data_IF_524100998048
#
_entry.id   IF_524100998048
#
_cell.length_a   1.000
_cell.length_b   1.000
_cell.length_c   1.000
_cell.angle_alpha   90.00
_cell.angle_beta   90.00
_cell.angle_gamma   90.00
#
_symmetry.space_group_name_H-M   'P 1'
#
loop_
_entity.id
_entity.type
_entity.pdbx_description
1 polymer ?
#
# COMPACT_ATOMS: atom_id res chain seq x y z
N UNK A 1 29.80 -13.10 7.88
CA UNK A 1 29.91 -12.23 9.16
C UNK A 1 29.36 -12.76 10.60
N UNK A 2 28.48 -13.09 10.76
CA UNK A 2 27.95 -13.31 11.72
C UNK A 2 27.93 -14.36 12.40
N UNK A 3 28.06 -15.53 11.64
CA UNK A 3 28.88 -17.18 11.91
C UNK A 3 30.10 -16.88 12.56
N UNK A 4 30.59 -16.10 11.86
CA UNK A 4 32.11 -15.68 12.64
C UNK A 4 32.45 -15.07 13.83
N UNK A 5 31.56 -14.21 14.19
CA UNK A 5 31.06 -13.69 15.38
C UNK A 5 30.86 -14.74 16.33
N UNK A 6 29.72 -15.62 16.11
CA UNK A 6 29.87 -16.59 17.01
C UNK A 6 30.57 -17.49 17.36
N UNK A 7 31.42 -17.71 16.29
CA UNK A 7 32.85 -18.83 16.61
C UNK A 7 33.90 -18.21 17.79
N UNK A 8 34.07 -16.74 17.03
CA UNK A 8 35.00 -15.93 18.35
C UNK A 8 34.63 -15.64 19.25
N UNK A 9 33.53 -15.36 19.71
CA UNK A 9 32.57 -15.17 21.14
C UNK A 9 32.69 -16.52 21.71
N UNK A 10 32.65 -18.11 21.33
CA UNK A 10 33.34 -18.83 21.98
C UNK A 10 34.42 -18.40 22.88
N UNK A 11 35.64 -18.07 22.51
CA UNK A 11 37.06 -17.74 22.79
C UNK A 11 37.01 -16.12 23.36
N UNK A 12 36.37 -15.44 22.86
CA UNK A 12 36.66 -13.96 23.01
C UNK A 12 35.96 -13.36 23.41
N UNK A 13 36.08 -12.21 23.98
CA UNK A 13 35.14 -10.88 24.00
C UNK A 13 35.13 -10.52 22.84
N UNK A 14 33.72 -10.06 21.98
CA UNK A 14 33.52 -9.38 20.22
C UNK A 14 33.14 -7.99 20.58
N UNK A 15 33.64 -7.02 19.68
CA UNK A 15 32.83 -5.57 19.85
C UNK A 15 32.66 -5.33 18.31
N UNK A 16 31.84 -5.16 18.34
CA UNK A 16 30.72 -4.85 17.01
C UNK A 16 30.81 -3.05 16.93
N UNK A 17 31.77 -2.25 16.28
CA UNK A 17 31.08 -1.13 15.63
C UNK A 17 30.16 -0.75 15.30
N UNK A 18 29.12 -0.33 15.09
CA UNK A 18 27.95 0.45 14.36
C UNK A 18 28.09 1.88 14.17
N UNK A 19 27.36 2.47 13.11
CA UNK A 19 27.01 4.49 13.37
C UNK A 19 25.85 4.41 14.11
N UNK A 20 26.05 5.25 15.50
CA UNK A 20 24.64 5.45 15.85
C UNK A 20 23.96 4.50 16.63
N UNK A 21 22.49 4.85 16.72
CA UNK A 21 22.05 3.89 17.69
C UNK A 21 21.75 2.24 16.80
N UNK A 22 22.59 1.12 17.44
CA UNK A 22 22.22 -0.05 16.58
C UNK A 22 21.13 -0.61 16.64
N UNK A 23 20.17 -0.30 17.19
CA UNK A 23 18.50 -0.70 17.37
C UNK A 23 17.67 0.26 16.58
N UNK A 24 18.19 1.02 16.27
CA UNK A 24 17.12 1.88 15.67
C UNK A 24 17.75 1.89 13.80
N UNK A 25 16.95 0.75 13.14
CA UNK A 25 17.41 0.42 11.31
C UNK A 25 18.87 0.38 11.36
N UNK A 26 19.74 -0.18 12.44
CA UNK A 26 20.47 -0.33 12.77
C UNK A 26 20.85 -2.07 12.54
N UNK A 27 22.23 -2.80 12.81
CA UNK A 27 22.64 -3.90 12.97
C UNK A 27 21.99 -5.35 14.25
N UNK A 28 21.85 -3.83 15.43
CA UNK A 28 21.73 -4.53 16.75
C UNK A 28 20.40 -5.69 16.50
N UNK A 29 19.33 -5.32 15.73
CA UNK A 29 18.08 -6.29 16.20
C UNK A 29 19.04 -7.58 15.25
N UNK A 30 19.30 -7.73 14.42
CA UNK A 30 19.87 -8.84 13.65
C UNK A 30 21.17 -9.98 14.74
N UNK A 31 21.75 -9.08 15.14
CA UNK A 31 22.71 -9.71 16.36
C UNK A 31 21.85 -10.14 17.37
N UNK A 32 20.53 -9.52 17.91
CA UNK A 32 20.22 -9.84 19.15
C UNK A 32 19.59 -11.37 18.75
N UNK A 33 18.94 -11.27 17.39
CA UNK A 33 17.90 -12.45 16.85
C UNK A 33 18.89 -13.52 16.69
N UNK A 34 19.89 -13.60 15.95
CA UNK A 34 20.87 -14.30 15.88
C UNK A 34 21.84 -15.21 17.12
N UNK A 35 22.02 -14.26 17.99
CA UNK A 35 22.83 -14.68 18.87
C UNK A 35 22.59 -14.66 20.49
N UNK A 36 21.06 -14.22 20.56
CA UNK A 36 20.43 -14.14 21.72
C UNK A 36 20.60 -12.70 22.33
N UNK A 37 19.82 -12.12 23.21
CA UNK A 37 19.43 -10.98 24.02
C UNK A 37 20.95 -11.10 24.93
N UNK A 38 20.31 -12.19 25.80
CA UNK A 38 20.87 -12.38 26.78
C UNK A 38 22.83 -12.32 26.53
N UNK A 39 23.25 -12.10 25.49
CA UNK A 39 24.57 -12.68 25.11
C UNK A 39 25.09 -10.71 24.28
N UNK A 40 24.22 -10.28 24.05
CA UNK A 40 24.50 -8.99 23.42
C UNK A 40 24.02 -7.56 24.08
N UNK A 41 25.40 -7.01 24.43
CA UNK A 41 25.16 -5.90 25.35
C UNK A 41 24.74 -4.79 24.27
N UNK A 42 24.16 -3.41 24.08
CA UNK A 42 23.63 -2.95 23.37
C UNK A 42 23.96 -1.35 24.07
N UNK A 43 25.37 -1.02 23.56
CA UNK A 43 25.65 0.43 23.95
C UNK A 43 25.61 1.46 22.68
N UNK A 44 23.81 2.48 23.37
CA UNK A 44 23.31 3.01 21.86
C UNK A 44 24.16 4.67 21.72
N UNK A 45 23.79 5.11 20.38
CA UNK A 45 24.78 6.94 20.35
C UNK A 45 23.82 6.87 19.75
N UNK A 46 23.73 8.29 19.82
CA UNK A 46 23.15 9.65 19.24
C UNK A 46 22.63 8.85 17.74
N UNK A 47 21.50 8.84 17.43
CA UNK A 47 21.35 8.54 16.07
C UNK A 47 21.22 9.43 15.01
N UNK A 48 21.63 9.12 13.58
CA UNK A 48 21.36 10.63 12.77
C UNK A 48 19.86 10.78 12.89
N UNK A 49 19.12 10.32 12.98
CA UNK A 49 17.42 10.61 12.92
C UNK A 49 17.77 12.12 14.44
N UNK A 50 17.87 11.72 15.87
CA UNK A 50 18.16 12.65 16.68
C UNK A 50 19.12 13.84 16.60
N UNK A 51 20.04 13.91 15.24
CA UNK A 51 20.99 14.70 15.17
C UNK A 51 20.06 15.49 13.99
N UNK A 52 19.81 15.09 13.10
CA UNK A 52 18.90 15.82 12.15
C UNK A 52 17.62 16.93 13.05
N UNK A 53 17.20 15.98 13.72
CA UNK A 53 15.95 17.56 14.27
C UNK A 53 16.71 18.26 15.36
N UNK A 54 17.67 17.64 16.02
CA UNK A 54 18.51 18.88 16.53
C UNK A 54 19.16 19.86 15.69
N UNK A 55 19.46 19.83 14.91
CA UNK A 55 20.08 20.68 13.70
C UNK A 55 18.76 21.37 12.90
N UNK A 56 17.22 20.88 12.73
CA UNK A 56 16.44 21.20 12.20
C UNK A 56 16.05 22.29 13.23
N UNK A 57 16.27 22.03 14.65
CA UNK A 57 15.47 23.05 15.64
C UNK A 57 13.96 22.59 16.48
N UNK A 58 13.48 21.27 15.70
CA UNK A 58 12.26 20.54 15.86
C UNK A 58 12.14 19.38 16.71
N UNK A 59 10.95 19.21 17.38
CA UNK A 59 10.76 17.73 17.94
C UNK A 59 10.58 16.99 16.92
N UNK A 60 11.09 15.88 17.35
CA UNK A 60 10.92 14.58 16.64
C UNK A 60 9.17 13.76 17.29
N UNK A 61 8.51 14.17 18.28
CA UNK A 61 7.59 13.25 19.15
C UNK A 61 6.60 13.14 17.97
N UNK A 62 6.50 12.00 17.93
CA UNK A 62 5.44 11.74 17.31
C UNK A 62 5.52 11.75 15.43
N UNK A 63 6.56 12.36 14.84
CA UNK A 63 6.93 12.02 13.75
C UNK A 63 7.56 10.67 13.24
N UNK A 64 6.23 10.60 12.35
CA UNK A 64 6.28 8.67 11.33
C UNK A 64 7.85 8.96 10.86
N UNK A 65 8.44 7.72 11.15
CA UNK A 65 9.94 7.24 10.59
C UNK A 65 9.34 6.46 9.21
N UNK A 66 9.70 6.74 7.94
CA UNK A 66 9.56 5.38 7.42
C UNK A 66 11.48 5.45 6.32
N UNK A 67 11.59 4.17 6.73
CA UNK A 67 12.65 3.37 5.70
C UNK A 67 12.54 3.10 4.05
N UNK A 68 13.64 4.04 3.87
CA UNK A 68 13.49 3.95 2.10
C UNK A 68 14.93 2.57 2.00
N UNK A 69 16.20 3.32 2.73
CA UNK A 69 17.13 2.02 2.93
C UNK A 69 16.83 0.50 2.36
N UNK A 70 17.33 0.32 1.01
CA UNK A 70 16.90 -0.80 0.73
C UNK A 70 15.74 -1.49 0.03
N UNK A 71 14.60 -0.33 -0.16
CA UNK A 71 12.99 -0.63 0.07
C UNK A 71 12.79 0.34 -1.25
N UNK A 72 11.84 -0.17 -1.81
CA UNK A 72 11.04 0.80 -3.50
C UNK A 72 10.49 2.09 -2.35
N UNK A 73 10.81 3.02 -3.88
CA UNK A 73 9.85 4.41 -3.11
C UNK A 73 8.76 4.18 -3.53
N UNK A 74 7.99 3.05 -4.33
CA UNK A 74 7.15 2.48 -4.48
C UNK A 74 5.67 2.60 -3.28
N UNK A 75 4.37 3.16 -3.16
CA UNK A 75 3.67 3.25 -2.20
C UNK A 75 4.06 4.70 -1.12
N UNK A 76 5.41 5.05 -1.56
CA UNK A 76 5.52 6.42 -0.58
C UNK A 76 4.34 7.28 -0.59
N UNK A 77 3.92 7.89 -2.00
CA UNK A 77 2.43 8.69 -1.45
C UNK A 77 1.46 8.12 -0.75
N UNK A 78 1.21 7.31 -0.84
CA UNK A 78 -0.10 6.79 0.50
C UNK A 78 0.25 6.53 1.43
N UNK A 79 1.51 6.75 2.01
CA UNK A 79 2.37 6.77 3.21
C UNK A 79 2.01 7.49 3.75
N UNK A 80 2.63 8.92 3.23
CA UNK A 80 3.09 10.10 3.61
C UNK A 80 1.48 10.73 3.54
N UNK A 81 0.90 10.91 3.09
CA UNK A 81 -0.54 11.91 2.64
C UNK A 81 -1.10 11.65 3.59
N UNK A 82 -0.96 12.84 3.82
CA UNK A 82 -2.09 13.60 5.42
C UNK A 82 -1.09 13.91 6.02
N UNK A 83 0.27 13.21 6.30
CA UNK A 83 1.10 13.76 7.45
C UNK A 83 1.50 15.43 7.37
N UNK A 84 1.83 16.14 8.87
CA UNK A 84 2.27 17.03 8.76
C UNK A 84 3.83 17.46 8.29
N UNK A 85 4.76 16.06 9.09
CA UNK A 85 6.14 15.87 9.07
C UNK A 85 6.27 14.31 8.76
N UNK A 86 7.24 14.18 8.40
CA UNK A 86 7.93 12.59 7.85
C UNK A 86 9.57 12.50 7.66
N UNK A 87 10.22 11.49 8.60
CA UNK A 87 11.39 11.76 8.84
C UNK A 87 11.68 10.27 7.62
N UNK A 88 12.11 10.35 6.37
CA UNK A 88 12.64 9.38 5.87
C UNK A 88 14.58 9.32 5.73
N UNK A 89 14.66 7.83 5.81
CA UNK A 89 15.76 6.86 5.83
C UNK A 89 16.04 6.91 4.35
N UNK A 90 17.30 6.89 3.99
CA UNK A 90 17.80 7.08 2.48
C UNK A 90 18.70 5.78 1.66
N UNK A 91 18.76 5.77 1.02
CA UNK A 91 20.25 5.05 0.39
C UNK A 91 20.75 5.37 -0.89
N UNK A 92 21.39 5.30 -1.93
CA UNK A 92 21.91 5.23 -3.11
C UNK A 92 21.60 5.30 -4.14
N UNK A 93 20.04 5.07 -4.03
CA UNK A 93 19.08 4.67 -5.08
C UNK A 93 17.47 5.85 -4.63
N UNK A 94 17.29 5.85 -3.24
CA UNK A 94 16.37 6.83 -2.99
C UNK A 94 17.23 7.60 -2.50
N UNK A 95 17.74 8.63 -3.40
CA UNK A 95 18.15 10.01 -2.78
C UNK A 95 17.64 11.00 -2.29
N UNK A 96 17.75 12.49 -2.19
CA UNK A 96 17.24 13.29 -1.59
C UNK A 96 16.40 13.85 -3.25
N UNK A 97 17.20 13.61 -3.65
CA UNK A 97 16.73 14.19 -5.57
C UNK A 97 15.42 13.16 -6.28
N UNK A 98 16.14 12.06 -5.87
CA UNK A 98 14.93 10.68 -6.18
C UNK A 98 13.06 10.69 -5.60
N UNK A 99 13.59 11.15 -4.21
CA UNK A 99 12.35 11.31 -3.60
C UNK A 99 11.35 12.61 -3.91
N UNK A 100 12.33 13.94 -4.00
CA UNK A 100 11.66 14.71 -4.62
C UNK A 100 11.26 14.52 -6.08
N UNK A 101 11.85 13.65 -6.73
CA UNK A 101 10.74 13.74 -8.22
C UNK A 101 9.68 12.58 -8.12
N UNK A 102 9.94 11.81 -7.19
CA UNK A 102 8.43 10.91 -6.79
C UNK A 102 7.85 11.55 -5.91
N UNK A 103 7.80 12.73 -5.20
CA UNK A 103 6.23 13.49 -4.41
C UNK A 103 6.04 14.36 -5.55
N UNK A 104 6.85 15.27 -6.56
CA UNK A 104 6.29 15.79 -7.64
C UNK A 104 5.62 14.93 -8.85
N UNK A 105 5.61 14.25 -9.01
CA UNK A 105 4.92 13.14 -10.17
C UNK A 105 3.63 12.96 -9.18
N UNK A 106 3.37 12.79 -8.13
CA UNK A 106 2.31 12.59 -7.66
C UNK A 106 1.54 13.76 -7.26
N UNK A 107 1.92 15.46 -7.80
CA UNK A 107 1.46 16.42 -7.42
C UNK A 107 1.58 16.53 -5.68
N UNK A 108 2.48 16.54 -4.99
CA UNK A 108 2.73 16.56 -3.57
C UNK A 108 3.76 17.33 -3.44
N UNK A 109 3.15 18.93 -3.75
CA UNK A 109 3.66 20.18 -3.46
C UNK A 109 3.70 21.25 -2.53
N UNK A 110 2.79 20.43 -1.04
CA UNK A 110 3.14 20.90 -0.04
C UNK A 110 3.72 20.99 1.16
N UNK A 111 4.87 19.92 0.58
CA UNK A 111 5.93 19.85 1.23
C UNK A 111 7.22 20.53 1.13
N UNK A 112 7.99 20.85 1.71
CA UNK A 112 9.67 21.26 1.88
C UNK A 112 10.39 20.31 2.19
N UNK A 113 11.28 20.18 2.09
CA UNK A 113 12.62 19.06 2.55
C UNK A 113 13.54 19.86 3.60
N UNK A 114 13.94 19.14 4.84
CA UNK A 114 15.40 18.98 5.28
C UNK A 114 15.96 18.25 4.75
N UNK A 115 17.01 18.54 4.49
CA UNK A 115 18.14 17.41 4.04
C UNK A 115 18.92 17.53 5.07
N UNK A 116 19.58 16.63 5.59
CA UNK A 116 20.72 16.39 6.59
C UNK A 116 21.51 15.15 6.38
N UNK A 117 22.97 16.00 5.96
CA UNK A 117 23.94 15.22 4.92
C UNK A 117 25.18 14.81 6.39
N UNK A 118 26.40 13.70 6.57
CA UNK A 118 27.18 13.41 6.77
C UNK A 118 27.17 13.49 8.37
N UNK A 119 26.02 13.60 8.95
CA UNK A 119 25.63 13.77 10.16
C UNK A 119 26.84 13.70 11.49
N UNK A 120 27.58 14.25 12.50
CA UNK A 120 28.50 14.20 12.79
C UNK A 120 29.91 13.92 13.04
N UNK A 121 30.25 14.50 11.19
CA UNK A 121 30.92 14.39 10.86
C UNK A 121 31.93 15.81 10.43
N UNK A 122 33.46 15.62 9.66
CA UNK A 122 33.89 16.56 9.38
C UNK A 122 32.96 17.62 8.03
N UNK A 123 32.34 17.03 7.46
CA UNK A 123 31.26 17.18 6.13
C UNK A 123 30.14 17.53 6.85
N UNK A 124 29.98 17.78 7.61
CA UNK A 124 28.55 17.48 7.90
C UNK A 124 27.81 18.86 7.14
N UNK A 125 26.88 18.71 6.67
CA UNK A 125 25.66 19.63 5.99
C UNK A 125 24.02 19.63 6.20
N UNK A 126 23.72 20.92 6.59
CA UNK A 126 21.93 20.68 6.48
C UNK A 126 21.50 21.87 6.25
N UNK A 127 20.26 21.63 5.31
CA UNK A 127 19.79 22.95 4.84
C UNK A 127 18.20 22.58 4.71
N UNK A 128 17.20 23.38 4.65
CA UNK A 128 16.05 23.31 3.88
C UNK A 128 16.18 23.58 2.37
N UNK A 129 15.07 22.39 1.63
CA UNK A 129 14.89 22.61 0.26
C UNK A 129 13.55 22.85 -0.21
N UNK A 130 13.09 23.23 -1.01
CA UNK A 130 12.19 23.42 -2.18
C UNK A 130 12.04 21.69 -3.11
N UNK A 131 11.00 21.58 -3.33
CA UNK A 131 11.50 20.07 -4.27
C UNK A 131 11.80 20.00 -5.87
N UNK A 132 11.05 21.03 -6.27
CA UNK A 132 12.28 21.36 -7.15
C UNK A 132 13.60 21.43 -7.81
N UNK A 133 13.92 22.05 -6.50
CA UNK A 133 15.35 22.65 -6.61
C UNK A 133 16.19 20.97 -6.07
N UNK A 134 15.75 20.49 -5.38
CA UNK A 134 15.96 19.01 -4.24
C UNK A 134 16.30 17.91 -5.81
N UNK A 135 15.16 18.36 -6.73
CA UNK A 135 15.31 16.80 -7.60
C UNK A 135 16.64 17.10 -8.68
N UNK A 136 17.17 18.52 -8.39
CA UNK A 136 17.98 18.66 -9.54
C UNK A 136 19.49 18.94 -8.78
N UNK A 137 20.06 18.54 -7.30
CA UNK A 137 20.92 18.88 -6.34
C UNK A 137 21.63 16.93 -6.38
N UNK A 138 22.71 17.37 -6.27
CA UNK A 138 23.69 16.35 -5.69
C UNK A 138 23.68 16.31 -4.15
N UNK A 139 23.30 15.36 -3.49
CA UNK A 139 23.82 15.19 -2.12
C UNK A 139 24.51 13.87 -1.92
N UNK A 140 24.99 14.04 -0.71
CA UNK A 140 26.28 13.22 -0.37
C UNK A 140 25.26 11.74 0.18
N UNK A 141 25.86 10.30 0.15
CA UNK A 141 25.31 9.02 0.08
C UNK A 141 24.94 9.04 1.37
N UNK A 142 25.60 9.83 2.80
CA UNK A 142 24.97 9.27 3.96
C UNK A 142 24.25 10.21 4.11
N UNK A 143 22.97 10.31 4.06
CA UNK A 143 21.62 11.56 3.87
C UNK A 143 20.61 10.96 4.84
N UNK A 144 19.53 11.68 5.60
CA UNK A 144 18.41 11.86 5.91
C UNK A 144 17.65 12.72 5.33
N UNK A 145 16.52 12.47 4.94
CA UNK A 145 15.07 13.56 4.40
C UNK A 145 14.27 13.67 5.66
N UNK A 146 13.75 14.67 6.11
CA UNK A 146 12.86 15.52 6.78
C UNK A 146 12.06 16.07 5.62
N UNK A 147 10.46 15.57 5.49
CA UNK A 147 9.37 16.36 4.74
C UNK A 147 8.76 16.93 5.55
N UNK A 148 8.26 18.26 5.76
CA UNK A 148 7.50 19.26 6.31
C UNK A 148 6.63 19.99 5.94
N UNK A 149 5.63 19.90 6.22
CA UNK A 149 4.12 20.55 5.28
C UNK A 149 4.59 22.23 5.82
N UNK A 150 4.48 22.60 4.29
CA UNK A 150 4.51 24.24 4.84
C UNK A 150 3.29 24.79 5.63
N UNK A 151 3.88 26.24 6.21
CA UNK A 151 2.90 26.41 6.66
C UNK A 151 1.76 26.80 5.52
N UNK A 152 0.14 26.85 5.93
CA UNK A 152 -0.96 27.08 5.18
C UNK A 152 -1.14 26.36 4.01
N UNK A 153 -0.30 25.80 3.43
CA UNK A 153 -0.05 25.13 2.57
C UNK A 153 -1.68 23.85 2.69
N UNK A 154 -2.58 23.35 1.61
CA UNK A 154 -3.98 22.96 1.82
C UNK A 154 -3.24 21.22 1.76
N UNK A 155 -3.48 20.85 2.90
CA UNK A 155 -3.71 18.63 2.23
C UNK A 155 -4.90 18.47 1.90
N UNK A 156 -5.25 17.99 0.88
CA UNK A 156 -6.20 17.56 0.59
C UNK A 156 -5.98 16.09 0.55
N UNK A 157 -6.08 15.14 1.62
CA UNK A 157 -6.25 14.18 2.23
C UNK A 157 -7.41 13.40 1.16
N UNK A 158 -6.91 12.31 0.63
CA UNK A 158 -7.79 11.64 0.24
C UNK A 158 -8.86 10.24 0.66
N UNK A 159 -9.86 10.72 1.39
CA UNK A 159 -10.31 9.45 2.43
C UNK A 159 -11.14 8.25 1.71
N UNK A 160 -11.27 6.74 2.37
CA UNK A 160 -12.17 6.46 1.90
C UNK A 160 -13.55 6.94 1.52
N UNK A 161 -14.37 6.11 0.73
CA UNK A 161 -15.76 6.53 -0.11
C UNK A 161 -15.66 7.59 -0.59
N UNK A 162 -14.56 7.84 -1.92
CA UNK A 162 -14.48 8.90 -2.72
C UNK A 162 -15.65 9.34 -3.29
N UNK A 163 -16.21 9.96 -4.14
CA UNK A 163 -17.88 10.20 -4.78
C UNK A 163 -17.14 9.62 -6.39
N UNK A 164 -18.10 8.43 -6.61
CA UNK A 164 -17.64 8.11 -8.40
C UNK A 164 -17.12 9.08 -9.59
N UNK A 165 -17.59 10.42 -9.16
CA UNK A 165 -17.96 11.14 -10.42
C UNK A 165 -16.12 12.08 -9.83
N UNK A 166 -15.89 11.68 -8.38
CA UNK A 166 -14.26 12.51 -8.36
C UNK A 166 -13.36 11.26 -9.43
N UNK A 167 -13.91 10.07 -9.80
CA UNK A 167 -12.52 9.35 -10.80
C UNK A 167 -12.64 9.41 -11.76
N UNK A 168 -11.09 9.96 -12.66
CA UNK A 168 -10.99 9.77 -14.35
C UNK A 168 -11.54 8.40 -14.88
N UNK A 169 -12.82 8.23 -15.46
CA UNK A 169 -13.19 7.14 -15.99
C UNK A 169 -13.70 7.76 -17.70
N UNK A 170 -13.87 6.12 -18.23
CA UNK A 170 -14.05 6.26 -19.68
C UNK A 170 -15.93 6.89 -19.55
N UNK A 171 -16.03 7.90 -20.80
CA UNK A 171 -17.38 8.71 -20.96
C UNK A 171 -17.96 8.28 -22.27
N UNK A 172 -18.83 8.01 -22.68
CA UNK A 172 -20.32 8.22 -21.96
C UNK A 172 -20.79 6.92 -21.15
N UNK A 173 -19.82 5.94 -20.96
CA UNK A 173 -19.82 4.75 -20.63
C UNK A 173 -20.12 5.07 -18.97
N UNK A 174 -21.11 5.03 -18.42
CA UNK A 174 -21.50 5.51 -17.20
C UNK A 174 -21.92 4.35 -16.19
N UNK A 175 -20.68 3.38 -15.69
CA UNK A 175 -21.52 2.10 -15.69
C UNK A 175 -19.98 1.09 -14.90
N UNK A 176 -18.51 1.74 -15.80
CA UNK A 176 -17.61 1.01 -15.45
C UNK A 176 -16.92 1.23 -14.04
N UNK A 177 -17.31 2.00 -13.24
CA UNK A 177 -17.07 2.73 -11.69
C UNK A 177 -17.68 1.46 -10.84
N UNK A 178 -17.57 0.91 -9.79
CA UNK A 178 -18.01 0.12 -8.56
C UNK A 178 -18.28 1.74 -7.82
N UNK A 179 -19.63 2.08 -7.88
CA UNK A 179 -20.59 2.59 -6.76
C UNK A 179 -19.86 2.73 -5.12
N UNK A 180 -19.79 3.68 -5.23
CA UNK A 180 -19.17 4.04 -3.45
C UNK A 180 -19.68 3.36 -2.71
N UNK A 181 -20.88 3.13 -2.51
CA UNK A 181 -21.27 2.23 -1.02
C UNK A 181 -20.96 0.85 -1.69
N UNK A 182 -21.12 0.28 -3.03
CA UNK A 182 -20.63 -1.08 -3.18
C UNK A 182 -19.15 -1.39 -3.10
N UNK A 183 -18.26 -0.46 -3.44
CA UNK A 183 -17.07 -0.18 -3.06
C UNK A 183 -16.79 -0.57 -1.58
N UNK A 184 -17.18 0.73 -0.79
CA UNK A 184 -16.65 0.59 0.73
C UNK A 184 -17.86 -0.92 1.16
N UNK A 185 -18.02 -1.63 0.70
CA UNK A 185 -18.88 -2.75 1.56
C UNK A 185 -18.14 -3.82 0.76
N UNK A 186 -17.68 -4.02 -0.53
CA UNK A 186 -16.00 -4.61 -0.68
C UNK A 186 -14.78 -4.73 -0.31
N UNK A 187 -14.29 -3.42 -0.38
CA UNK A 187 -13.17 -3.53 0.76
C UNK A 187 -13.36 -3.77 1.93
N UNK A 188 -14.53 -3.71 2.96
CA UNK A 188 -14.92 -3.81 3.97
C UNK A 188 -14.58 -6.04 4.33
N UNK A 189 -15.28 -6.31 2.98
CA UNK A 189 -15.52 -7.63 2.69
C UNK A 189 -14.20 -8.45 3.17
N UNK A 190 -13.03 -7.63 2.39
CA UNK A 190 -11.59 -8.00 1.87
C UNK A 190 -11.19 -8.00 3.16
N UNK A 191 -11.19 -7.24 4.23
CA UNK A 191 -10.32 -7.46 5.51
C UNK A 191 -9.27 -7.20 5.39
N UNK A 192 -8.60 -6.02 4.94
CA UNK A 192 -7.10 -5.55 4.18
C UNK A 192 -6.46 -5.03 5.59
N UNK A 193 -5.56 -5.70 5.47
CA UNK A 193 -4.36 -5.22 6.38
C UNK A 193 -3.07 -4.37 5.84
N UNK A 194 -2.10 -3.76 6.65
CA UNK A 194 -1.34 -2.37 5.99
C UNK A 194 -0.77 -3.12 5.16
N UNK A 195 -0.04 -4.27 5.06
CA UNK A 195 0.84 -5.09 4.32
C UNK A 195 0.20 -6.00 2.99
N UNK A 196 -1.53 -6.34 2.91
CA UNK A 196 -1.92 -6.86 1.95
C UNK A 196 -1.28 -6.54 1.27
N UNK A 197 -1.12 -7.85 0.05
CA UNK A 197 -1.34 -8.04 -1.54
C UNK A 197 -2.42 -8.18 -1.60
N UNK A 198 -2.85 -7.18 -2.81
CA UNK A 198 -4.27 -7.27 -3.30
C UNK A 198 -4.39 -7.09 -4.87
N UNK A 199 -5.18 -8.31 -5.40
CA UNK A 199 -5.86 -8.12 -6.91
C UNK A 199 -7.08 -7.78 -7.06
N UNK A 200 -7.24 -6.30 -7.63
CA UNK A 200 -8.08 -5.80 -8.15
C UNK A 200 -8.42 -6.62 -9.98
N UNK A 201 -9.28 -7.24 -10.25
CA UNK A 201 -9.36 -7.87 -11.20
C UNK A 201 -10.75 -7.83 -12.50
N UNK A 202 -10.75 -7.20 -13.26
CA UNK A 202 -11.47 -5.56 -14.10
C UNK A 202 -11.70 -4.85 -13.37
N UNK A 203 -10.49 -3.55 -12.99
CA UNK A 203 -9.96 -2.82 -12.60
C UNK A 203 -10.82 -1.58 -12.89
N UNK A 204 -11.57 -1.67 -14.69
CA UNK A 204 -11.76 -0.75 -14.66
C UNK A 204 -11.34 1.00 -14.47
N UNK A 205 -11.88 1.74 -13.80
CA UNK A 205 -11.34 3.07 -13.34
C UNK A 205 -10.22 2.97 -12.24
N UNK A 206 -10.05 1.96 -12.10
CA UNK A 206 -8.98 1.69 -10.53
C UNK A 206 -9.76 1.55 -9.07
N UNK A 207 -11.08 2.21 -9.18
CA UNK A 207 -11.41 2.85 -7.72
C UNK A 207 -11.57 2.22 -6.56
N UNK A 208 -11.54 0.55 -6.70
CA UNK A 208 -11.35 0.06 -5.57
C UNK A 208 -9.80 -0.42 -5.45
N UNK A 209 -9.00 -0.58 -6.33
CA UNK A 209 -7.75 -0.71 -6.46
C UNK A 209 -7.42 0.25 -5.58
N UNK A 210 -7.69 1.77 -5.64
CA UNK A 210 -6.71 2.77 -5.32
C UNK A 210 -7.33 3.19 -4.07
N UNK A 211 -8.53 2.83 -3.23
CA UNK A 211 -8.88 2.64 -1.99
C UNK A 211 -8.35 1.38 -1.30
N UNK A 212 -8.35 0.55 -1.91
CA UNK A 212 -7.56 -0.92 -1.34
C UNK A 212 -6.06 -0.18 -0.67
N UNK A 213 -5.37 0.51 -1.93
CA UNK A 213 -3.64 1.00 -1.64
C UNK A 213 -4.54 1.54 0.11
N UNK A 214 -5.13 2.55 0.05
CA UNK A 214 -5.19 3.30 1.28
C UNK A 214 -5.52 2.84 2.89
N UNK A 215 -5.72 1.42 2.13
CA UNK A 215 -6.08 0.28 3.87
C UNK A 215 -4.65 -0.44 3.15
N UNK A 216 -4.11 -1.06 2.54
CA UNK A 216 -2.74 -1.98 2.51
C UNK A 216 -1.52 -0.76 1.99
N UNK A 217 -1.38 0.27 2.93
CA UNK A 217 -0.47 1.39 3.34
C UNK A 217 1.23 0.82 2.74
N UNK A 218 0.83 -0.12 3.48
CA UNK A 218 2.54 -1.27 3.42
C UNK A 218 2.77 -2.00 2.33
N UNK A 219 1.23 -2.21 1.53
CA UNK A 219 1.04 -3.67 0.51
C UNK A 219 1.08 -3.32 -0.75
N UNK A 220 1.28 -4.11 -1.68
CA UNK A 220 0.98 -3.85 -3.01
C UNK A 220 -0.09 -4.16 -3.53
N UNK A 221 -0.82 -3.04 -4.36
CA UNK A 221 -1.95 -3.50 -5.06
C UNK A 221 -1.93 -3.48 -6.56
N UNK A 222 -2.33 -4.25 -7.36
CA UNK A 222 -2.80 -4.48 -8.29
C UNK A 222 -3.72 -4.52 -9.11
N UNK A 223 -4.17 -3.76 -10.00
CA UNK A 223 -5.18 -3.70 -10.66
C UNK A 223 -4.73 -4.06 -11.97
N UNK A 224 -5.82 -5.15 -12.33
CA UNK A 224 -5.61 -5.93 -13.90
C UNK A 224 -6.76 -5.13 -14.67
N UNK A 225 -6.46 -5.30 -15.49
CA UNK A 225 -7.20 -4.44 -16.75
C UNK A 225 -6.54 -4.93 -17.97
N UNK A 226 -7.70 -5.50 -19.22
CA UNK A 226 -7.52 -5.44 -20.71
C UNK A 226 -7.68 -3.98 -21.10
N UNK A 227 -8.59 -3.47 -20.74
CA UNK A 227 -8.56 -2.42 -21.59
C UNK A 227 -7.71 -1.27 -21.74
N UNK A 228 -7.15 -0.90 -22.61
CA UNK A 228 -5.40 0.45 -22.73
C UNK A 228 -6.66 1.68 -22.16
N UNK A 229 -6.99 2.02 -22.76
CA UNK A 229 -7.78 3.61 -22.33
C UNK A 229 -8.24 3.17 -20.78
N UNK A 230 -8.70 1.93 -20.03
CA UNK A 230 -9.14 2.19 -18.54
C UNK A 230 -7.31 1.80 -17.55
N UNK A 231 -6.28 1.45 -18.76
CA UNK A 231 -5.05 1.72 -17.71
C UNK A 231 -4.54 2.59 -17.66
N UNK A 232 -4.57 3.78 -18.56
CA UNK A 232 -4.67 4.97 -18.54
C UNK A 232 -5.63 5.96 -17.46
N UNK A 233 -6.55 5.46 -17.48
CA UNK A 233 -7.31 6.09 -16.54
C UNK A 233 -6.78 5.72 -15.02
N UNK A 234 -6.77 4.54 -14.72
CA UNK A 234 -6.28 4.13 -13.55
C UNK A 234 -4.49 4.97 -13.10
N UNK A 235 -3.53 4.64 -14.40
CA UNK A 235 -2.40 5.71 -13.68
C UNK A 235 -2.67 7.30 -13.54
N UNK A 236 -3.78 8.39 -13.99
CA UNK A 236 -4.39 9.04 -14.10
C UNK A 236 -4.80 9.12 -12.73
N UNK A 237 -5.41 7.96 -12.35
CA UNK A 237 -5.96 8.20 -10.73
C UNK A 237 -5.32 7.68 -9.50
N UNK A 238 -4.25 7.11 -9.90
CA UNK A 238 -2.79 7.05 -9.25
C UNK A 238 -2.53 8.36 -8.48
N UNK A 239 -1.74 8.87 -9.32
CA UNK A 239 -1.57 10.12 -9.41
C UNK A 239 -2.09 11.02 -8.90
N UNK A 240 -3.85 11.39 -9.42
CA UNK A 240 -4.48 12.47 -8.35
C UNK A 240 -5.11 11.81 -6.86
N UNK A 241 -5.16 10.47 -6.58
CA UNK A 241 -5.30 10.45 -5.48
C UNK A 241 -4.22 9.45 -4.57
N UNK A 242 -2.97 10.18 -5.00
CA UNK A 242 -1.90 9.72 -4.77
C UNK A 242 -1.54 8.62 -3.89
N UNK A 243 -1.89 7.03 -4.90
CA UNK A 243 -2.42 5.82 -4.64
C UNK A 243 -1.38 5.21 -5.96
N UNK A 244 0.10 4.87 -5.14
CA UNK A 244 0.91 4.07 -6.04
C UNK A 244 0.51 2.47 -5.91
N UNK A 245 0.04 1.97 -7.57
CA UNK A 245 -0.23 0.68 -7.57
C UNK A 245 -0.02 0.49 -9.36
N UNK A 246 0.04 -1.34 -9.22
CA UNK A 246 0.91 -1.59 -10.24
C UNK A 246 -0.36 -2.01 -11.30
N UNK A 247 -0.49 -0.89 -12.06
CA UNK A 247 -1.42 -1.46 -13.43
C UNK A 247 -0.88 -2.42 -14.24
N UNK A 248 -1.92 -3.41 -14.41
CA UNK A 248 -1.20 -4.81 -15.23
C UNK A 248 -2.43 -4.58 -16.34
N UNK A 249 -1.74 -4.19 -17.55
CA UNK A 249 -2.36 -4.43 -18.82
C UNK A 249 -2.61 -5.93 -19.14
N UNK A 250 -3.38 -6.93 -18.76
CA UNK A 250 -3.92 -8.32 -19.11
C UNK A 250 -5.15 -8.75 -19.02
N UNK A 251 -5.53 -9.38 -19.66
CA UNK A 251 -6.57 -10.62 -19.57
C UNK A 251 -6.60 -11.10 -18.53
N UNK A 252 -7.41 -11.39 -17.58
CA UNK A 252 -7.41 -12.17 -16.55
C UNK A 252 -8.01 -13.42 -17.22
N UNK A 253 -7.53 -14.87 -16.86
CA UNK A 253 -6.08 -14.82 -16.00
C UNK A 253 -5.26 -15.02 -16.51
N UNK A 254 -4.37 -14.26 -17.74
CA UNK A 254 -3.50 -14.42 -18.03
C UNK A 254 -2.83 -13.15 -17.03
N UNK A 255 -1.16 -13.83 -17.20
CA UNK A 255 -0.60 -12.87 -16.40
C UNK A 255 -0.52 -13.17 -14.51
N UNK A 256 -1.76 -13.30 -14.29
CA UNK A 256 -1.70 -13.91 -12.33
C UNK A 256 -0.23 -14.77 -11.98
N UNK A 257 0.14 -15.61 -12.50
CA UNK A 257 0.50 -16.60 -12.43
C UNK A 257 2.27 -15.56 -11.92
N UNK A 258 2.52 -14.44 -12.07
CA UNK A 258 4.05 -13.70 -12.37
C UNK A 258 3.56 -13.13 -10.71
N UNK A 259 2.72 -13.17 -10.48
CA UNK A 259 2.19 -11.67 -9.20
C UNK A 259 2.31 -12.72 -7.89
N UNK A 260 2.77 -12.64 -6.88
CA UNK A 260 2.70 -12.62 -5.48
C UNK A 260 1.21 -12.76 -5.32
N UNK A 261 1.74 -14.09 -4.49
CA UNK A 261 -0.18 -14.75 -3.64
C UNK A 261 -1.11 -13.71 -3.36
N UNK A 262 -1.64 -13.39 -3.07
CA UNK A 262 -2.91 -12.37 -2.61
C UNK A 262 -3.23 -12.48 -1.47
N UNK A 263 -3.36 -11.68 -0.46
CA UNK A 263 -4.18 -11.74 1.06
C UNK A 263 -5.68 -11.15 0.61
N UNK A 264 -6.04 -10.39 -0.25
CA UNK A 264 -7.37 -9.91 -1.57
C UNK A 264 -7.24 -10.25 -2.19
N UNK A 265 -8.63 -10.50 -2.99
CA UNK A 265 -8.90 -10.58 -4.37
C UNK A 265 -10.31 -10.21 -4.48
N UNK A 266 -10.29 -9.12 -5.31
CA UNK A 266 -11.75 -8.50 -6.04
C UNK A 266 -11.79 -8.95 -7.28
N UNK A 267 -12.94 -9.03 -7.65
CA UNK A 267 -13.72 -9.37 -9.57
C UNK A 267 -14.95 -8.92 -9.65
N UNK A 268 -14.41 -7.52 -10.07
CA UNK A 268 -15.26 -6.42 -10.73
C UNK A 268 -15.40 -6.96 -12.06
N UNK A 269 -15.04 -7.86 -12.82
CA UNK A 269 -15.41 -7.96 -14.62
C UNK A 269 -14.64 -9.26 -14.80
N UNK A 270 -15.47 -10.70 -15.17
CA UNK A 270 -14.30 -11.72 -15.50
C UNK A 270 -14.02 -11.95 -16.50
N UNK A 271 -14.40 -10.98 -17.83
CA UNK A 271 -14.33 -10.61 -19.18
C UNK A 271 -15.35 -12.39 -19.67
N UNK A 272 -16.25 -12.76 -19.03
CA UNK A 272 -16.74 -14.31 -19.22
C UNK A 272 -16.63 -15.74 -19.07
N UNK A 273 -15.18 -15.30 -18.84
CA UNK A 273 -14.32 -16.64 -17.90
C UNK A 273 -14.18 -16.51 -16.59
N UNK A 274 -15.42 -16.72 -15.55
CA UNK A 274 -15.59 -16.43 -14.55
C UNK A 274 -14.74 -17.69 -13.61
N UNK A 275 -14.98 -19.22 -14.49
CA UNK A 275 -15.00 -20.57 -13.56
C UNK A 275 -13.48 -20.92 -13.93
N UNK A 276 -12.82 -19.99 -14.53
CA UNK A 276 -11.65 -20.52 -15.03
C UNK A 276 -10.38 -19.43 -14.08
N UNK A 277 -10.74 -18.08 -13.98
CA UNK A 277 -10.77 -17.42 -12.93
C UNK A 277 -10.49 -17.44 -11.70
N UNK A 278 -11.83 -18.24 -11.57
CA UNK A 278 -11.78 -18.47 -9.70
C UNK A 278 -11.03 -19.59 -9.34
N UNK A 279 -11.36 -20.41 -10.61
CA UNK A 279 -10.13 -21.94 -10.18
C UNK A 279 -8.56 -21.21 -10.07
N UNK A 280 -8.13 -20.25 -10.56
CA UNK A 280 -6.55 -19.58 -10.37
C UNK A 280 -6.74 -18.93 -9.16
N UNK A 281 -7.70 -17.94 -9.03
CA UNK A 281 -7.97 -17.19 -7.86
C UNK A 281 -8.05 -18.01 -6.15
N UNK A 282 -8.56 -18.97 -6.17
CA UNK A 282 -8.61 -19.96 -5.21
C UNK A 282 -7.71 -20.33 -4.98
N UNK A 283 -6.42 -21.31 -5.93
CA UNK A 283 -5.62 -22.14 -5.54
C UNK A 283 -4.45 -20.90 -5.28
N UNK A 284 -4.46 -19.39 -5.57
CA UNK A 284 -3.57 -18.34 -5.09
C UNK A 284 -3.60 -18.18 -3.62
N UNK A 285 -4.98 -17.99 -3.53
CA UNK A 285 -5.68 -17.16 -2.12
C UNK A 285 -4.60 -17.51 -1.35
N UNK A 286 -4.35 -17.05 -0.65
CA UNK A 286 -3.35 -17.18 0.74
C UNK A 286 -3.95 -17.48 1.97
N UNK A 287 -3.99 -18.33 2.96
CA UNK A 287 -4.54 -18.64 4.11
C UNK A 287 -4.90 -17.68 4.87
N UNK A 288 -6.14 -17.68 5.40
CA UNK A 288 -6.99 -16.22 6.19
C UNK A 288 -7.25 -15.46 4.78
N UNK A 289 -6.77 -15.17 3.58
CA UNK A 289 -7.16 -14.15 2.88
C UNK A 289 -8.92 -14.21 2.18
N UNK A 290 -9.33 -13.39 1.11
CA UNK A 290 -10.37 -12.96 1.28
C UNK A 290 -10.81 -13.05 0.08
N UNK A 291 -11.70 -13.87 -0.82
CA UNK A 291 -12.72 -13.26 -2.43
C UNK A 291 -13.54 -12.77 -2.56
N UNK A 292 -13.24 -11.58 -3.23
CA UNK A 292 -14.89 -10.41 -2.99
C UNK A 292 -15.05 -10.68 -4.70
N UNK A 293 -16.49 -10.69 -4.74
CA UNK A 293 -17.00 -10.60 -6.43
C UNK A 293 -18.38 -9.48 -6.23
N UNK A 294 -18.45 -8.57 -7.51
CA UNK A 294 -19.47 -7.90 -7.45
C UNK A 294 -20.05 -8.54 -8.48
N UNK A 295 -21.20 -9.06 -8.58
CA UNK A 295 -22.27 -9.39 -9.81
C UNK A 295 -23.53 -8.82 -9.91
N UNK A 296 -23.40 -8.22 -11.33
CA UNK A 296 -24.84 -7.48 -11.69
C UNK A 296 -26.03 -8.50 -11.80
N UNK A 297 -25.40 -9.53 -12.42
CA UNK A 297 -26.75 -10.37 -13.35
C UNK A 297 -26.84 -12.09 -12.38
N UNK A 298 -27.96 -12.84 -12.83
CA UNK A 298 -27.86 -14.04 -12.01
C UNK A 298 -27.59 -15.23 -12.26
N UNK A 299 -26.86 -14.84 -13.65
CA UNK A 299 -25.77 -16.02 -14.51
C UNK A 299 -24.69 -15.74 -13.75
N UNK A 300 -24.50 -14.26 -13.19
CA UNK A 300 -22.97 -14.27 -12.59
C UNK A 300 -22.86 -14.72 -11.67
N UNK A 301 -23.75 -14.60 -10.25
CA UNK A 301 -23.93 -14.96 -9.23
C UNK A 301 -24.31 -16.68 -9.15
N UNK A 302 -24.44 -17.36 -10.28
CA UNK A 302 -24.84 -18.83 -10.58
C UNK A 302 -23.57 -19.21 -10.30
N UNK A 303 -23.29 -18.83 -11.15
CA UNK A 303 -21.63 -19.05 -12.18
C UNK A 303 -20.32 -18.83 -10.83
N UNK A 304 -20.72 -17.80 -9.61
CA UNK A 304 -19.58 -17.64 -8.77
C UNK A 304 -19.97 -18.69 -7.91
N UNK A 305 -21.12 -18.84 -6.98
CA UNK A 305 -21.68 -19.76 -6.12
C UNK A 305 -21.19 -21.08 -6.68
N UNK A 306 -21.45 -21.85 -7.71
CA UNK A 306 -20.59 -23.17 -8.18
C UNK A 306 -19.24 -23.30 -7.90
N UNK A 307 -18.90 -22.18 -8.90
CA UNK A 307 -17.11 -22.18 -8.89
C UNK A 307 -16.66 -22.28 -7.44
N UNK A 308 -16.98 -21.21 -6.32
CA UNK A 308 -16.63 -21.11 -5.08
C UNK A 308 -17.18 -22.62 -4.36
N UNK A 309 -18.10 -23.14 -4.55
CA UNK A 309 -18.11 -24.47 -3.84
C UNK A 309 -17.45 -25.79 -4.29
N UNK A 310 -16.88 -25.69 -5.90
CA UNK A 310 -15.88 -26.68 -6.28
C UNK A 310 -15.03 -25.87 -5.65
N UNK A 311 -14.05 -25.20 -5.36
CA UNK A 311 -13.21 -24.56 -4.76
C UNK A 311 -12.98 -25.23 -3.10
N UNK A 312 -14.56 -25.33 -2.61
CA UNK A 312 -14.73 -25.64 -0.68
C UNK A 312 -14.71 -24.42 -0.28
N UNK A 313 -14.61 -23.28 -1.05
CA UNK A 313 -14.79 -22.26 0.17
C UNK A 313 -16.32 -22.16 0.74
N UNK A 314 -16.25 -21.12 2.33
CA UNK A 314 -17.33 -21.14 2.40
C UNK A 314 -17.90 -19.42 2.08
N UNK A 315 -19.04 -19.43 1.30
CA UNK A 315 -19.72 -17.96 0.88
C UNK A 315 -20.54 -17.14 1.62
N UNK A 316 -20.64 -15.99 1.24
CA UNK A 316 -21.67 -14.98 1.44
C UNK A 316 -22.25 -14.38 0.37
N UNK A 317 -23.78 -14.36 0.39
CA UNK A 317 -24.04 -13.15 -0.38
C UNK A 317 -24.33 -11.95 0.13
N UNK A 318 -24.28 -10.84 -0.25
CA UNK A 318 -25.07 -9.83 -0.10
C UNK A 318 -25.95 -9.23 -0.82
N UNK A 319 -26.81 -9.01 -1.03
CA UNK A 319 -27.66 -8.10 -2.23
C UNK A 319 -28.15 -6.88 -1.65
N UNK A 320 -27.06 -5.65 -2.26
CA UNK A 320 -27.15 -4.38 -1.70
C UNK A 320 -28.42 -3.55 -2.97
N UNK A 321 -29.12 -2.66 -2.84
CA UNK A 321 -29.81 -2.09 -3.49
C UNK A 321 -30.00 -0.62 -2.87
N UNK A 322 -29.64 0.32 -3.45
CA UNK A 322 -29.47 1.41 -3.16
C UNK A 322 -29.89 2.25 -3.15
N UNK A 323 -30.56 3.83 -3.25
CA UNK A 323 -30.91 4.85 -3.75
C UNK A 323 -30.57 6.23 -3.34
N UNK A 324 -29.89 6.98 -4.19
CA UNK A 324 -29.69 8.69 -4.01
C UNK A 324 -30.69 9.55 -4.20
N UNK A 325 -30.46 10.20 -3.56
CA UNK A 325 -31.54 11.90 -3.84
C UNK A 325 -31.11 12.04 -5.41
N UNK A 326 -31.98 12.81 -6.46
CA UNK A 326 -31.63 13.99 -7.67
C UNK A 326 -32.76 14.79 -6.99
N UNK A 327 -32.18 15.74 -7.43
CA UNK A 327 -33.17 17.13 -8.02
C UNK A 327 -33.88 16.56 -9.13
N UNK A 328 -35.45 17.10 -8.88
CA UNK A 328 -36.06 17.50 -10.00
C UNK A 328 -36.73 18.57 -10.09
N UNK A 329 -36.72 19.50 -10.58
CA UNK A 329 -37.58 20.70 -10.93
C UNK A 329 -37.19 21.58 -9.44
N UNK A 330 -37.95 22.03 -8.24
CA UNK A 330 -37.88 22.37 -7.06
C UNK A 330 -38.09 20.92 -5.92
N UNK A 331 -37.63 20.21 -6.43
CA UNK A 331 -38.54 19.14 -5.18
C UNK A 331 -36.96 17.87 -5.51
N UNK A 332 -37.21 16.98 -4.69
CA UNK A 332 -36.46 15.75 -4.72
C UNK A 332 -36.91 14.29 -4.94
N UNK A 333 -36.22 13.62 -5.92
CA UNK A 333 -36.91 12.36 -6.02
C UNK A 333 -35.59 11.44 -5.68
N UNK A 334 -35.84 10.29 -5.34
CA UNK A 334 -35.17 8.95 -5.37
C UNK A 334 -34.36 8.37 -6.71
N UNK A 335 -33.20 8.14 -6.81
CA UNK A 335 -32.50 7.67 -8.06
C UNK A 335 -32.38 6.19 -7.87
N UNK A 336 -33.03 5.05 -7.81
CA UNK A 336 -32.39 3.80 -7.49
C UNK A 336 -31.19 3.37 -8.54
N UNK A 337 -30.10 2.78 -8.32
CA UNK A 337 -28.71 2.32 -8.21
C UNK A 337 -29.37 0.41 -8.82
N UNK A 338 -28.68 -0.06 -9.94
CA UNK A 338 -28.49 -0.97 -10.08
C UNK A 338 -28.32 -2.21 -9.08
N UNK A 339 -29.10 -2.87 -8.74
CA UNK A 339 -28.77 -4.18 -7.26
C UNK A 339 -27.60 -5.04 -8.31
N UNK A 340 -26.87 -4.72 -6.88
CA UNK A 340 -25.29 -5.28 -7.05
C UNK A 340 -25.37 -6.70 -6.08
N UNK A 341 -24.84 -8.28 -6.19
CA UNK A 341 -24.72 -9.04 -5.68
C UNK A 341 -22.98 -8.65 -4.95
N UNK A 342 -22.73 -8.64 -3.59
CA UNK A 342 -21.87 -8.83 -3.01
C UNK A 342 -21.13 -10.05 -2.18
N UNK A 343 -20.51 -11.09 -3.42
CA UNK A 343 -20.18 -12.02 -2.92
C UNK A 343 -18.91 -12.26 -2.11
N UNK A 344 -18.89 -12.78 -1.11
CA UNK A 344 -17.81 -12.59 -0.25
C UNK A 344 -17.67 -14.43 0.02
N UNK A 345 -16.05 -14.36 -0.32
CA UNK A 345 -15.72 -16.28 0.06
C UNK A 345 -13.96 -16.08 0.65
N UNK A 346 -13.80 -17.08 1.75
CA UNK A 346 -13.05 -17.51 2.50
C UNK A 346 -13.04 -18.71 2.14
N UNK A 347 -11.59 -19.35 2.86
CA UNK A 347 -11.83 -20.85 3.18
C UNK A 347 -12.02 -20.92 4.38
N UNK A 348 -13.28 -21.86 4.79
CA UNK A 348 -13.30 -22.61 6.28
C UNK A 348 -12.18 -22.69 6.84
N UNK A 349 -12.19 -21.82 8.07
CA UNK A 349 -10.89 -22.50 9.16
C UNK A 349 -11.13 -24.31 9.42
N UNK A 350 -9.96 -24.62 9.23
CA UNK A 350 -10.25 -26.30 9.21
C UNK A 350 -10.24 -26.68 10.27
N UNK A 351 -10.91 -27.56 11.49
CA UNK A 351 -11.14 -28.30 12.60
C UNK A 351 -9.62 -28.36 12.01
N UNK A 352 -8.60 -27.83 13.02
CA UNK A 352 -7.40 -28.15 13.54
C UNK A 352 -8.05 -29.77 14.42
N UNK A 353 -7.66 -30.79 13.89
CA UNK A 353 -8.38 -32.58 14.13
C UNK A 353 -7.35 -32.25 15.60
N UNK A 354 -8.09 -32.27 16.67
CA UNK A 354 -7.67 -33.02 18.15
C UNK A 354 -6.80 -33.94 17.95
N UNK A 355 -5.47 -33.62 17.53
CA UNK A 355 -4.34 -34.67 17.53
C UNK A 355 -3.82 -34.93 19.46
N UNK A 356 -5.04 -35.24 19.96
CA UNK A 356 -4.99 -35.82 21.61
C UNK A 356 -5.85 -37.41 21.47
N UNK A 357 -5.74 -38.08 21.21
CA UNK A 357 -5.61 -39.49 21.75
C UNK A 357 -4.54 -40.47 21.02
N UNK A 358 -3.68 -40.74 21.59
CA UNK A 358 -3.55 -42.13 22.75
C UNK A 358 -1.75 -42.03 22.73
#
# INVERSE_FOLDING_TARGET
MIGRIAEVMAERRVVVLASGDPLFYGIGRLLVRRLGGERVEILPHVSSLQLAFARMGESWQGVPVESLHGRPLFGLAQRIDGQDMVALLTDDQNTPGAIANYLLRFGMTEYKAFVAENLGGADERAGWWELEPMAQAEFSPLNIVILKRRDGARSQPWFMGMDDDAFIQRKPDKGLITKKEIRLLSLTEMRLQKESVVWDIGAGSGSVAIEAAKCATHGQVYAIEKNEADIANIEANCIKFRADIHAVHTKAPQGLDKLPDPDAIFIGGSGGELSELLTVCCSRLRTGGRLVINAATIETLSTALAGLEAAGMAVRVTLMQVSRSKPILNMTRFAALNPTYVIAAWRPDGEEGDVHEQ
#
